data_IF_997953003329
#
_entry.id   IF_997953003329
#
_cell.length_a   1.000
_cell.length_b   1.000
_cell.length_c   1.000
_cell.angle_alpha   90.00
_cell.angle_beta   90.00
_cell.angle_gamma   90.00
#
_symmetry.space_group_name_H-M   'P 1'
#
loop_
_entity.id
_entity.type
_entity.pdbx_description
1 polymer ?
#
# COMPACT_ATOMS: atom_id res chain seq x y z
N UNK A 1 3.71 -2.77 8.06
CA UNK A 1 2.47 -3.30 7.67
C UNK A 1 1.77 -1.52 7.95
N UNK A 2 1.19 -1.37 6.91
CA UNK A 2 0.14 -0.21 6.67
C UNK A 2 -1.34 -0.47 6.36
N UNK A 3 -2.23 0.20 7.23
CA UNK A 3 -3.82 0.09 6.97
C UNK A 3 -4.06 1.48 6.51
N UNK A 4 -5.21 1.51 5.88
CA UNK A 4 -5.71 2.77 5.84
C UNK A 4 -7.39 2.41 5.73
N UNK A 5 -7.55 2.99 7.20
CA UNK A 5 -9.00 2.31 7.70
C UNK A 5 -8.53 2.61 9.26
N UNK A 6 -8.71 2.89 10.53
CA UNK A 6 -8.33 2.71 11.93
C UNK A 6 -9.82 2.73 12.72
N UNK A 7 -11.14 3.31 12.16
CA UNK A 7 -12.29 2.97 12.63
C UNK A 7 -11.90 2.55 14.34
N UNK A 8 -12.57 1.94 14.82
CA UNK A 8 -12.33 1.52 16.54
C UNK A 8 -11.49 0.34 16.41
N UNK A 9 -10.06 0.60 15.66
CA UNK A 9 -9.02 -0.49 16.12
C UNK A 9 -9.30 -1.77 16.12
N UNK A 10 -10.35 -2.58 15.29
CA UNK A 10 -10.17 -4.20 15.54
C UNK A 10 -9.57 -4.63 14.48
N UNK A 11 -9.73 -4.13 13.10
CA UNK A 11 -8.71 -4.88 12.13
C UNK A 11 -7.18 -4.31 12.54
N UNK A 12 -6.72 -3.46 13.15
CA UNK A 12 -5.22 -3.01 13.69
C UNK A 12 -4.66 -3.73 14.81
N UNK A 13 -5.90 -4.03 15.66
CA UNK A 13 -5.29 -4.84 16.92
C UNK A 13 -4.79 -6.68 17.11
N UNK A 14 -6.10 -6.63 15.62
CA UNK A 14 -5.63 -8.55 14.86
C UNK A 14 -4.53 -8.42 14.55
N UNK A 15 -4.34 -7.25 13.42
CA UNK A 15 -3.39 -7.34 12.16
C UNK A 15 -1.97 -7.33 13.03
N UNK A 16 -2.06 -5.79 13.88
CA UNK A 16 -0.70 -5.78 14.65
C UNK A 16 -0.69 -7.42 15.86
N UNK A 17 -1.20 -8.04 16.19
CA UNK A 17 -0.84 -9.54 17.02
C UNK A 17 -0.77 -10.33 16.24
N UNK A 18 -0.82 -10.25 15.15
CA UNK A 18 -0.41 -11.33 13.92
C UNK A 18 0.98 -11.21 13.20
N UNK A 19 1.28 -9.79 13.09
CA UNK A 19 2.65 -9.27 12.71
C UNK A 19 3.50 -10.02 13.70
N UNK A 20 3.10 -9.43 15.33
CA UNK A 20 4.08 -9.11 16.17
C UNK A 20 4.43 -11.11 16.28
N UNK A 21 2.98 -12.31 16.21
CA UNK A 21 3.77 -13.44 15.63
C UNK A 21 4.75 -13.85 14.79
N UNK A 22 4.22 -12.90 13.57
CA UNK A 22 4.95 -13.21 12.79
C UNK A 22 6.42 -13.20 12.83
N UNK A 23 7.04 -12.05 13.80
CA UNK A 23 8.34 -11.40 13.69
C UNK A 23 8.16 -10.39 13.33
N UNK A 24 7.41 -9.67 12.83
CA UNK A 24 7.46 -8.00 12.13
C UNK A 24 7.32 -7.29 13.16
N UNK A 25 7.52 -6.12 13.65
CA UNK A 25 7.87 -4.83 14.57
C UNK A 25 6.66 -3.47 14.35
N UNK A 26 6.36 -3.35 13.60
CA UNK A 26 5.48 -1.87 13.23
C UNK A 26 4.53 -2.48 12.42
N UNK A 27 3.51 -1.36 12.74
CA UNK A 27 1.77 -1.56 12.18
C UNK A 27 1.85 -0.06 11.94
N UNK A 28 1.37 0.61 11.17
CA UNK A 28 0.62 2.02 11.02
C UNK A 28 -0.63 1.89 10.37
N UNK A 29 -1.95 2.55 11.63
CA UNK A 29 -3.04 2.30 11.18
C UNK A 29 -3.27 4.17 10.58
N UNK A 30 -3.66 4.22 9.68
CA UNK A 30 -3.69 5.65 8.93
C UNK A 30 -5.65 6.07 9.64
N UNK A 31 -5.75 6.91 9.96
CA UNK A 31 -7.53 6.97 10.79
C UNK A 31 -7.42 9.24 10.38
N UNK A 32 -8.58 8.85 9.54
CA UNK A 32 -9.11 10.09 8.91
C UNK A 32 -9.56 11.05 10.02
N UNK A 33 -10.42 10.71 11.25
CA UNK A 33 -10.72 11.07 11.68
C UNK A 33 -10.48 10.90 13.22
N UNK A 34 -10.29 12.01 13.80
CA UNK A 34 -9.38 12.54 15.13
C UNK A 34 -9.63 12.04 16.21
N UNK A 35 -11.18 11.82 16.46
CA UNK A 35 -11.88 11.09 17.57
C UNK A 35 -12.05 9.68 17.27
N UNK A 36 -12.09 9.17 16.25
CA UNK A 36 -11.71 7.22 15.98
C UNK A 36 -10.30 7.01 16.57
N UNK A 37 -9.43 7.89 16.06
CA UNK A 37 -7.64 7.61 16.26
C UNK A 37 -7.56 7.88 17.41
N UNK A 38 -8.53 8.82 18.10
CA UNK A 38 -7.94 8.48 19.59
C UNK A 38 -8.35 7.16 20.14
N UNK A 39 -9.69 6.72 19.90
CA UNK A 39 -10.16 5.56 20.54
C UNK A 39 -9.71 4.10 19.79
N UNK A 40 -8.97 3.99 18.13
CA UNK A 40 -7.94 3.26 18.18
C UNK A 40 -7.04 3.34 18.81
N UNK A 41 -6.48 4.34 19.40
CA UNK A 41 -5.27 4.91 20.15
C UNK A 41 -4.86 4.04 21.64
N UNK A 42 -6.57 4.12 21.87
CA UNK A 42 -6.72 3.93 23.62
C UNK A 42 -7.06 1.76 23.85
N UNK A 43 -7.76 1.68 22.56
CA UNK A 43 -8.06 0.27 22.32
C UNK A 43 -6.66 -0.47 22.47
N UNK A 44 -6.25 -0.27 21.29
CA UNK A 44 -4.31 -0.64 20.96
C UNK A 44 -3.74 -0.43 22.32
N UNK A 45 -3.66 0.08 22.87
CA UNK A 45 -2.95 0.54 24.56
C UNK A 45 -3.68 -0.52 25.64
N UNK A 46 -4.94 -0.47 25.50
CA UNK A 46 -5.65 -1.84 26.32
C UNK A 46 -5.04 -3.37 25.91
N UNK A 47 -5.47 -3.09 24.88
CA UNK A 47 -4.52 -4.81 24.18
C UNK A 47 -2.74 -5.22 24.72
N UNK A 48 -2.28 -4.10 24.69
CA UNK A 48 -1.02 -3.96 25.13
C UNK A 48 -0.30 -4.13 23.87
N UNK A 49 -0.57 -3.03 23.04
CA UNK A 49 0.34 -3.29 21.44
C UNK A 49 0.49 -1.62 20.88
N UNK A 50 0.56 -0.80 21.74
CA UNK A 50 1.09 0.78 21.78
C UNK A 50 2.40 0.51 21.13
N UNK A 51 3.51 -0.09 21.83
CA UNK A 51 4.83 -0.51 21.00
C UNK A 51 4.94 -0.84 19.54
N UNK A 52 3.71 -1.86 18.92
CA UNK A 52 3.75 -1.99 17.71
C UNK A 52 2.99 -1.19 16.70
N UNK A 53 1.86 -0.97 17.14
CA UNK A 53 0.72 -0.51 16.15
C UNK A 53 1.06 1.45 16.90
N UNK A 54 0.94 2.27 15.48
CA UNK A 54 1.31 3.71 15.38
C UNK A 54 0.15 4.02 14.39
N UNK A 55 -0.77 4.62 15.38
CA UNK A 55 -2.06 5.14 15.01
C UNK A 55 -1.39 7.31 14.13
N UNK A 56 -2.05 6.95 13.02
CA UNK A 56 -1.68 8.01 12.29
C UNK A 56 -2.72 9.09 11.66
N UNK A 57 -3.05 10.00 12.64
CA UNK A 57 -3.98 11.07 11.96
C UNK A 57 -3.85 12.07 10.92
N UNK A 58 -5.42 12.07 10.34
CA UNK A 58 -5.32 12.50 8.69
C UNK A 58 -5.63 11.81 7.37
N UNK A 59 -5.79 12.33 6.58
CA UNK A 59 -6.39 11.72 5.12
C UNK A 59 -5.05 10.78 4.70
N UNK A 60 -5.91 9.61 4.28
CA UNK A 60 -4.51 8.29 3.93
C UNK A 60 -3.69 9.05 3.23
N UNK A 61 -4.35 9.91 2.10
CA UNK A 61 -2.62 10.36 0.95
C UNK A 61 -2.01 11.47 1.54
N UNK A 62 -2.59 12.05 2.30
CA UNK A 62 -1.28 13.36 3.34
C UNK A 62 -0.70 12.36 3.94
N UNK A 63 -1.27 11.86 5.03
CA UNK A 63 -0.17 10.89 5.53
C UNK A 63 0.60 9.63 5.13
N UNK A 64 0.24 9.05 3.84
CA UNK A 64 1.57 8.29 3.24
C UNK A 64 2.94 9.28 2.61
N UNK A 65 1.83 10.71 1.90
CA UNK A 65 3.05 11.43 1.79
C UNK A 65 4.33 12.17 3.21
N UNK A 66 3.57 12.13 3.74
CA UNK A 66 4.28 13.26 4.99
C UNK A 66 5.39 11.95 5.69
N UNK A 67 4.78 10.38 5.66
CA UNK A 67 5.39 9.55 6.55
C UNK A 67 6.73 9.11 5.55
N UNK A 68 5.98 9.06 4.17
CA UNK A 68 7.18 9.39 2.90
C UNK A 68 8.82 9.96 3.37
N UNK A 69 8.10 11.37 3.11
CA UNK A 69 8.60 12.61 3.34
C UNK A 69 9.63 12.99 4.23
N UNK A 70 9.35 12.40 5.64
CA UNK A 70 9.86 12.14 6.56
C UNK A 70 11.12 10.99 6.96
N UNK A 71 10.77 10.21 6.36
CA UNK A 71 11.54 9.13 6.22
C UNK A 71 10.88 7.63 6.91
N UNK A 72 10.18 8.17 7.37
CA UNK A 72 9.78 6.59 8.71
C UNK A 72 8.74 5.58 7.76
N UNK A 73 8.18 6.01 6.55
CA UNK A 73 7.71 4.95 5.41
C UNK A 73 8.10 5.00 4.47
N UNK A 74 8.95 3.80 4.04
CA UNK A 74 10.08 3.84 2.93
C UNK A 74 9.43 2.71 2.10
N UNK A 75 9.29 1.90 2.38
CA UNK A 75 8.43 0.44 2.10
C UNK A 75 7.58 0.01 2.43
N UNK A 76 6.39 -0.74 2.13
CA UNK A 76 5.46 -1.20 2.35
C UNK A 76 5.52 -2.27 1.92
N UNK A 77 5.46 -3.29 3.30
CA UNK A 77 5.33 -5.34 2.87
C UNK A 77 4.21 -5.39 2.75
N UNK A 78 3.10 -5.09 3.30
CA UNK A 78 2.05 -5.54 3.18
C UNK A 78 0.68 -4.03 3.53
N UNK A 79 0.02 -3.62 2.23
CA UNK A 79 -1.09 -2.29 2.14
C UNK A 79 -2.16 -2.88 2.55
N UNK A 80 -2.92 -2.82 3.55
CA UNK A 80 -4.37 -2.96 3.63
C UNK A 80 -5.41 -1.67 3.44
N UNK A 81 -6.54 -2.56 2.61
CA UNK A 81 -7.23 -1.10 2.05
C UNK A 81 -8.40 -1.33 2.50
N UNK A 82 -9.16 -0.51 3.27
CA UNK A 82 -10.47 -0.61 4.19
C UNK A 82 -11.01 0.44 4.51
N UNK A 83 -11.12 1.80 3.41
CA UNK A 83 -11.27 2.85 3.72
C UNK A 83 -12.32 3.41 2.73
N UNK A 84 -12.76 4.84 2.51
CA UNK A 84 -13.29 5.34 1.40
C UNK A 84 -12.41 4.87 -0.05
N UNK A 85 -13.94 3.78 -1.09
CA UNK A 85 -13.51 3.00 -1.73
C UNK A 85 -12.91 3.89 -2.93
N UNK A 86 -13.49 5.10 -3.70
CA UNK A 86 -12.58 6.09 -4.58
C UNK A 86 -11.43 6.03 -4.16
N UNK A 87 -10.89 6.23 -3.36
CA UNK A 87 -9.02 6.70 -2.87
C UNK A 87 -8.38 5.52 -3.02
N UNK A 88 -9.13 4.22 -3.27
CA UNK A 88 -8.13 3.33 -3.44
C UNK A 88 -6.75 3.02 -4.50
N UNK A 89 -7.58 3.12 -5.83
CA UNK A 89 -6.76 3.51 -6.64
C UNK A 89 -5.49 4.63 -6.58
N UNK A 90 -6.06 6.07 -6.20
CA UNK A 90 -5.71 7.14 -6.02
C UNK A 90 -4.09 6.76 -4.95
N UNK A 91 -4.91 6.22 -3.48
CA UNK A 91 -3.39 5.72 -2.48
C UNK A 91 -2.77 4.59 -3.32
N UNK A 92 -2.80 3.94 -3.95
CA UNK A 92 -1.83 2.93 -4.21
C UNK A 92 -0.99 3.37 -4.73
N UNK A 93 -1.56 4.30 -5.98
CA UNK A 93 -0.39 5.44 -7.00
C UNK A 93 0.15 6.03 -6.47
N UNK A 94 -0.20 6.79 -5.35
CA UNK A 94 0.61 7.61 -4.34
C UNK A 94 1.97 6.44 -4.00
N UNK A 95 1.53 4.93 -3.20
CA UNK A 95 2.45 4.60 -2.73
C UNK A 95 3.51 4.12 -4.15
N UNK A 96 2.98 3.99 -4.95
CA UNK A 96 3.76 3.32 -6.34
C UNK A 96 4.69 4.00 -6.76
N UNK A 97 4.44 5.56 -6.74
CA UNK A 97 4.73 7.18 -7.01
C UNK A 97 6.22 7.58 -6.28
N UNK A 98 6.39 7.47 -4.64
CA UNK A 98 7.08 7.13 -3.82
C UNK A 98 7.67 6.30 -3.40
N UNK A 99 7.50 4.86 -4.54
CA UNK A 99 8.46 3.51 -4.79
C UNK A 99 7.99 2.83 -3.22
N UNK A 100 6.99 3.42 -2.69
CA UNK A 100 6.98 2.42 -1.41
C UNK A 100 6.43 1.23 -1.96
N UNK A 101 6.32 0.85 -2.81
CA UNK A 101 5.54 -0.42 -3.70
C UNK A 101 6.78 -1.17 -4.43
N UNK A 102 7.48 -2.26 -3.48
CA UNK A 102 8.50 -3.60 -4.22
C UNK A 102 7.40 -4.42 -4.62
N UNK A 103 8.58 -5.34 -5.26
CA UNK A 103 8.78 -6.56 -5.17
C UNK A 103 8.43 -7.38 -3.85
N UNK A 104 7.26 -8.23 -3.96
CA UNK A 104 7.03 -9.04 -2.67
C UNK A 104 5.79 -7.76 -1.83
N UNK A 105 5.67 -6.40 -2.05
CA UNK A 105 4.56 -6.23 -1.19
C UNK A 105 3.17 -6.88 -1.83
N UNK A 106 2.70 -7.05 -0.77
CA UNK A 106 1.16 -7.28 -0.54
C UNK A 106 0.18 -6.34 -0.72
N UNK A 107 -1.13 -6.14 -1.31
CA UNK A 107 -2.66 -5.72 -1.24
C UNK A 107 -3.28 -6.33 -1.09
N UNK A 108 -3.98 -5.79 -0.09
CA UNK A 108 -5.10 -6.94 0.83
C UNK A 108 -6.12 -5.62 0.96
N UNK A 109 -7.50 -6.12 0.14
CA UNK A 109 -8.20 -5.26 -0.55
C UNK A 109 -9.77 -5.49 0.38
N UNK A 110 -10.37 -5.32 0.96
CA UNK A 110 -11.85 -5.70 2.00
C UNK A 110 -12.77 -5.17 0.35
N UNK A 111 -13.93 -6.30 1.03
CA UNK A 111 -14.93 -5.62 0.43
C UNK A 111 -15.37 -5.78 -0.98
N UNK A 112 -15.05 -6.92 -1.73
CA UNK A 112 -14.58 -6.53 -3.16
C UNK A 112 -16.00 -7.28 -4.21
N UNK A 113 -16.88 -7.69 -3.54
CA UNK A 113 -18.24 -8.72 -4.13
C UNK A 113 -18.89 -7.63 -3.88
N UNK A 114 -18.87 -7.47 -2.65
CA UNK A 114 -20.98 -6.61 -2.45
C UNK A 114 -20.80 -5.51 -3.23
N UNK A 115 -19.85 -4.45 -3.01
CA UNK A 115 -19.83 -3.12 -3.29
C UNK A 115 -18.45 -2.82 -4.58
N UNK A 116 -18.08 -3.75 -4.29
CA UNK A 116 -16.38 -3.69 -5.53
C UNK A 116 -15.45 -2.64 -5.30
N UNK A 117 -14.48 -2.40 -6.86
CA UNK A 117 -14.13 -1.65 -6.88
C UNK A 117 -13.45 -1.59 -8.34
N UNK A 118 -14.52 -1.48 -9.30
CA UNK A 118 -14.06 -1.88 -10.71
C UNK A 118 -12.74 -1.01 -11.05
N UNK A 119 -12.77 0.51 -11.01
CA UNK A 119 -11.47 1.41 -11.11
C UNK A 119 -10.33 0.64 -10.62
N UNK A 120 -10.16 0.38 -9.48
CA UNK A 120 -8.81 0.00 -8.94
C UNK A 120 -8.68 -1.46 -9.57
N UNK A 121 -9.86 -2.54 -9.31
CA UNK A 121 -9.53 -3.56 -9.94
C UNK A 121 -9.22 -3.81 -11.84
N UNK A 122 -9.36 -2.62 -12.27
CA UNK A 122 -9.27 -2.73 -13.76
C UNK A 122 -7.61 -2.38 -13.89
N UNK A 123 -7.60 -1.57 -12.72
CA UNK A 123 -5.97 -0.34 -12.63
C UNK A 123 -4.44 -1.53 -12.45
N UNK A 124 -5.13 -2.50 -11.40
CA UNK A 124 -3.89 -3.72 -10.92
C UNK A 124 -4.20 -5.07 -11.53
N UNK A 125 -4.87 -5.15 -12.48
CA UNK A 125 -4.84 -6.47 -13.68
C UNK A 125 -4.93 -5.45 -15.06
N UNK A 126 -4.41 -4.51 -15.14
CA UNK A 126 -3.58 -4.17 -16.62
C UNK A 126 -2.42 -4.55 -16.97
N UNK A 127 -2.56 -5.14 -18.05
CA UNK A 127 -0.86 -5.49 -18.65
C UNK A 127 -0.17 -3.90 -18.36
N UNK A 128 1.07 -4.17 -18.34
CA UNK A 128 2.23 -2.88 -18.45
C UNK A 128 2.07 -2.04 -19.59
N UNK A 129 2.03 -2.94 -20.09
CA UNK A 129 1.73 -1.92 -22.34
C UNK A 129 0.50 -1.29 -22.29
N UNK A 130 -0.49 -1.47 -21.81
CA UNK A 130 -1.71 -0.64 -21.56
C UNK A 130 -1.67 0.26 -20.45
N UNK A 131 -1.18 -0.18 -19.06
CA UNK A 131 -0.86 1.24 -18.62
C UNK A 131 0.41 2.15 -18.90
N UNK A 132 1.66 1.96 -19.27
CA UNK A 132 2.53 3.02 -20.11
C UNK A 132 1.66 3.58 -21.01
N UNK A 133 0.91 3.15 -21.78
CA UNK A 133 -0.34 3.86 -22.99
C UNK A 133 -1.17 4.59 -22.40
N UNK A 134 -1.72 4.37 -21.11
CA UNK A 134 -2.70 5.08 -20.15
C UNK A 134 -2.04 6.31 -19.24
N UNK A 135 -0.45 6.04 -19.48
CA UNK A 135 0.38 7.61 -18.88
C UNK A 135 -0.06 8.86 -19.72
N UNK A 136 -0.08 8.38 -20.68
CA UNK A 136 -0.47 10.00 -21.70
C UNK A 136 -2.00 10.39 -21.85
N UNK A 137 -2.64 9.86 -21.21
CA UNK A 137 -4.33 10.19 -20.58
C UNK A 137 -4.23 10.65 -19.02
N UNK A 138 -4.04 12.07 -18.55
CA UNK A 138 -4.32 12.51 -17.65
C UNK A 138 -5.53 11.71 -16.55
N UNK A 139 -5.62 11.26 -15.30
CA UNK A 139 -6.97 10.82 -14.90
C UNK A 139 -7.07 12.48 -14.43
N UNK A 140 -8.37 12.35 -13.63
CA UNK A 140 -9.07 12.99 -13.11
C UNK A 140 -8.19 13.73 -11.59
N UNK A 141 -7.32 12.61 -10.76
CA UNK A 141 -6.62 12.73 -10.04
C UNK A 141 -5.31 13.32 -10.36
N UNK A 142 -4.28 13.46 -11.62
CA UNK A 142 -3.35 13.82 -11.97
C UNK A 142 -2.18 12.85 -11.54
N UNK A 143 -2.69 11.44 -10.79
CA UNK A 143 -1.72 10.45 -10.28
C UNK A 143 -1.30 9.57 -11.32
N UNK A 144 -0.57 9.61 -11.65
CA UNK A 144 0.52 8.11 -12.84
C UNK A 144 0.47 7.15 -12.12
N UNK A 145 1.06 6.75 -10.85
CA UNK A 145 1.58 5.76 -9.99
C UNK A 145 2.71 5.24 -10.80
N UNK A 146 2.73 3.85 -10.83
CA UNK A 146 4.04 3.18 -11.48
C UNK A 146 3.47 1.83 -12.22
N UNK A 147 3.87 2.49 -13.87
CA UNK A 147 3.20 1.49 -14.64
C UNK A 147 4.00 0.08 -14.59
N UNK A 148 5.33 0.43 -14.49
CA UNK A 148 6.14 -0.77 -14.85
C UNK A 148 5.73 -2.12 -13.77
N UNK A 149 5.04 -1.76 -12.55
CA UNK A 149 4.89 -2.62 -11.31
C UNK A 149 4.05 -3.86 -12.13
N UNK A 150 4.45 -4.80 -12.37
CA UNK A 150 3.86 -6.07 -12.40
C UNK A 150 2.97 -6.47 -11.22
N UNK A 151 1.35 -6.85 -11.10
CA UNK A 151 1.15 -7.42 -9.90
C UNK A 151 0.07 -9.06 -10.38
N UNK A 152 0.49 -9.64 -9.38
CA UNK A 152 -0.68 -11.20 -9.92
C UNK A 152 -1.40 -10.93 -8.31
N UNK A 153 -2.46 -10.95 -8.73
CA UNK A 153 -4.27 -10.82 -7.97
C UNK A 153 -4.53 -12.53 -8.06
N UNK A 154 -5.35 -12.25 -6.90
CA UNK A 154 -6.32 -13.37 -6.39
C UNK A 154 -7.33 -13.30 -5.69
N UNK A 155 -8.84 -13.03 -5.70
CA UNK A 155 -10.05 -12.91 -5.11
C UNK A 155 -9.99 -13.76 -4.12
N UNK A 156 -9.41 -14.24 -2.68
CA UNK A 156 -9.94 -14.84 -1.46
C UNK A 156 -11.47 -15.09 -1.03
N UNK A 157 -12.34 -15.96 -1.21
CA UNK A 157 -13.76 -15.89 -0.66
C UNK A 157 -13.65 -15.96 0.87
N UNK A 158 -14.38 -14.96 1.69
CA UNK A 158 -14.64 -15.07 2.93
C UNK A 158 -15.90 -16.45 3.35
N UNK A 159 -16.17 -16.88 4.63
CA UNK A 159 -16.42 -17.74 4.87
C UNK A 159 -18.13 -17.17 5.23
N UNK A 160 -19.23 -17.66 4.34
CA UNK A 160 -20.96 -17.74 4.85
C UNK A 160 -21.20 -17.56 6.12
N UNK A 161 -22.15 -17.13 6.92
CA UNK A 161 -23.28 -16.47 5.62
C UNK A 161 -22.85 -14.54 5.54
N UNK A 162 -21.50 -14.21 6.11
CA UNK A 162 -21.70 -12.93 6.02
C UNK A 162 -20.31 -12.64 4.81
N UNK A 163 -19.68 -13.43 4.66
CA UNK A 163 -18.77 -13.60 3.73
C UNK A 163 -18.65 -12.95 2.35
N UNK A 164 -17.92 -11.63 2.38
CA UNK A 164 -17.28 -10.92 1.56
C UNK A 164 -15.89 -11.77 1.33
N UNK A 165 -15.09 -10.97 -0.07
CA UNK A 165 -13.81 -11.16 -0.12
C UNK A 165 -13.16 -10.54 -0.39
N UNK A 166 -11.87 -11.04 0.05
CA UNK A 166 -10.41 -10.34 -0.06
C UNK A 166 -9.66 -10.39 -1.47
N UNK A 167 -9.60 -9.60 -1.83
CA UNK A 167 -8.19 -9.60 -3.20
C UNK A 167 -7.09 -8.95 -2.88
N UNK A 168 -6.50 -10.35 -2.76
CA UNK A 168 -5.00 -10.14 -2.33
C UNK A 168 -4.42 -10.00 -3.72
N UNK A 169 -3.63 -8.93 -3.77
CA UNK A 169 -2.50 -8.60 -4.58
C UNK A 169 -0.88 -8.43 -4.27
N UNK A 170 0.10 -9.23 -5.23
CA UNK A 170 1.17 -9.28 -4.85
C UNK A 170 2.01 -8.46 -6.29
N UNK A 171 2.95 -7.64 -5.70
CA UNK A 171 3.84 -7.16 -6.90
C UNK A 171 4.74 -8.39 -7.10
N UNK A 172 4.95 -8.92 -8.31
CA UNK A 172 5.68 -9.52 -8.43
C UNK A 172 7.32 -9.22 -9.12
N UNK A 173 7.13 -8.35 -9.66
CA UNK A 173 8.31 -7.89 -10.99
C UNK A 173 7.88 -6.37 -11.12
N UNK A 174 9.18 -5.78 -11.30
CA UNK A 174 9.25 -3.87 -12.02
C UNK A 174 9.99 -4.16 -12.61
N UNK A 175 9.11 -4.48 -14.23
CA UNK A 175 9.76 -4.00 -15.30
C UNK A 175 10.75 -2.76 -15.70
N UNK A 176 11.66 -2.39 -15.87
CA UNK A 176 12.48 -1.14 -16.04
C UNK A 176 11.61 -1.19 -17.51
N UNK A 177 10.94 0.54 -17.65
CA UNK A 177 10.78 1.14 -18.86
C UNK A 177 11.95 1.00 -19.74
N UNK A 178 11.60 1.66 -21.12
CA UNK A 178 12.73 1.56 -21.66
C UNK A 178 13.44 2.65 -20.98
N UNK A 179 14.27 2.75 -20.27
CA UNK A 179 15.94 3.57 -19.38
C UNK A 179 16.06 4.45 -21.21
N UNK A 180 16.04 5.61 -20.99
CA UNK A 180 16.27 7.13 -22.06
C UNK A 180 18.30 6.41 -21.58
N UNK A 181 18.69 5.32 -22.79
CA UNK A 181 19.97 4.89 -22.59
C UNK A 181 20.47 6.72 -22.66
N UNK A 182 21.30 6.77 -21.83
CA UNK A 182 22.34 8.21 -21.58
C UNK A 182 22.62 8.65 -20.21
N UNK A 183 23.81 8.58 -19.70
CA UNK A 183 24.22 9.36 -18.49
C UNK A 183 24.09 8.21 -17.28
N UNK A 184 24.79 7.65 -17.72
CA UNK A 184 25.94 6.35 -16.59
C UNK A 184 26.86 6.73 -17.24
N UNK A 185 27.90 7.96 -16.35
CA UNK A 185 28.94 7.92 -17.09
C UNK A 185 29.87 6.80 -16.48
N UNK A 186 30.84 6.10 -17.08
CA UNK A 186 31.87 5.39 -16.59
C UNK A 186 32.99 5.98 -15.64
N UNK A 187 32.74 5.54 -14.30
CA UNK A 187 33.88 5.58 -13.64
C UNK A 187 34.82 4.52 -13.53
N UNK A 188 35.53 4.33 -14.74
CA UNK A 188 36.48 3.86 -14.51
C UNK A 188 37.24 3.25 -13.02
N UNK A 189 36.79 1.60 -12.56
CA UNK A 189 37.35 1.12 -11.11
C UNK A 189 39.10 1.06 -11.60
N UNK A 190 40.08 2.20 -11.49
CA UNK A 190 40.96 1.59 -11.44
C UNK A 190 41.53 1.23 -10.15
N UNK A 191 41.85 -0.35 -10.37
CA UNK A 191 42.57 -1.13 -9.71
C UNK A 191 43.98 -0.46 -9.08
N UNK A 192 43.75 -0.65 -8.23
CA UNK A 192 45.89 -0.49 -7.72
C UNK A 192 46.11 -2.38 -7.44
N UNK A 193 47.00 -2.49 -8.88
CA UNK A 193 48.06 -3.32 -8.71
C UNK A 193 49.26 -3.19 -7.92
N UNK A 194 50.03 -3.34 -6.67
CA UNK A 194 50.71 -3.49 -6.18
C UNK A 194 51.14 -2.84 -5.00
#
# INVERSE_FOLDING_TARGET
MVELSGYVGYSAIVSAAALREGGGSVYYSLEENPELGEVVTKLVDLAGLSHVVKVVVGSSSDSLRRLHADGTLRQIDLLFLDHHKPLYKDDLKICEELGMITVRTVLALDNIIKSGNPPYLEYIRSPIKKRRADLTAMDESGLRGNPDLLYKSRLVEGWEPSGDAIEVTRCVTIHPGPTSCGQLGLSTLQDPIA
#
